data_IF_740767609249
#
_entry.id   IF_740767609249
#
_cell.length_a   1.000
_cell.length_b   1.000
_cell.length_c   1.000
_cell.angle_alpha   90.00
_cell.angle_beta   90.00
_cell.angle_gamma   90.00
#
_symmetry.space_group_name_H-M   'P 1'
#
loop_
_entity.id
_entity.type
_entity.pdbx_description
1 polymer ?
#
# COMPACT_ATOMS: atom_id res chain seq x y z
N UNK A 1 3.84 -21.22 38.09
CA UNK A 1 3.95 -20.38 39.28
C UNK A 1 5.23 -20.09 38.76
N UNK A 2 6.01 -19.07 38.10
CA UNK A 2 6.84 -18.57 37.92
C UNK A 2 7.15 -16.62 38.16
N UNK A 3 7.22 -16.65 39.01
CA UNK A 3 7.16 -15.17 39.88
C UNK A 3 7.41 -13.64 38.60
N UNK A 4 6.20 -13.07 39.58
CA UNK A 4 5.94 -11.83 38.94
C UNK A 4 6.87 -10.45 39.16
N UNK A 5 8.07 -10.50 38.65
CA UNK A 5 8.99 -9.67 38.25
C UNK A 5 8.33 -8.57 37.10
N UNK A 6 7.94 -7.04 37.41
CA UNK A 6 7.86 -6.76 36.06
C UNK A 6 8.81 -6.73 35.41
N UNK A 7 8.99 -7.10 33.91
CA UNK A 7 10.06 -6.59 33.15
C UNK A 7 9.65 -5.24 32.82
N UNK A 8 11.32 -4.41 33.17
CA UNK A 8 11.14 -2.97 33.11
C UNK A 8 11.28 -2.72 31.78
N UNK A 9 9.80 -2.54 31.46
CA UNK A 9 9.73 -1.35 29.96
C UNK A 9 10.39 -0.05 30.13
N UNK A 10 11.19 0.12 29.03
CA UNK A 10 11.53 1.35 28.75
C UNK A 10 10.30 2.60 28.41
N UNK A 11 10.34 3.74 29.54
CA UNK A 11 9.80 4.54 29.39
C UNK A 11 10.16 5.86 28.03
N UNK A 12 9.45 5.74 26.84
CA UNK A 12 9.55 6.90 25.83
C UNK A 12 8.45 7.90 26.14
N UNK A 13 9.00 8.91 25.37
CA UNK A 13 8.67 10.56 25.65
C UNK A 13 8.39 11.10 24.62
N UNK A 14 7.24 11.20 24.00
CA UNK A 14 7.22 11.97 23.45
C UNK A 14 6.39 13.94 23.37
N UNK A 15 7.20 14.16 22.95
CA UNK A 15 7.17 15.93 23.05
C UNK A 15 6.64 16.73 21.66
N UNK A 16 5.69 17.35 21.92
CA UNK A 16 5.20 17.96 21.24
C UNK A 16 5.04 19.51 21.58
N UNK A 17 5.09 20.45 20.49
CA UNK A 17 5.57 21.72 20.73
C UNK A 17 4.86 22.75 20.05
N UNK A 18 4.10 24.11 20.01
CA UNK A 18 3.83 24.92 19.44
C UNK A 18 4.87 26.18 19.42
N UNK A 19 4.56 27.02 18.50
CA UNK A 19 5.25 28.39 18.21
C UNK A 19 4.66 29.40 19.12
N UNK A 20 6.18 29.94 19.30
CA UNK A 20 5.69 31.53 20.26
C UNK A 20 5.40 32.75 18.71
N UNK A 21 4.39 33.17 19.15
CA UNK A 21 4.00 34.79 18.07
C UNK A 21 4.69 35.84 18.65
N UNK A 22 4.96 36.17 18.11
CA UNK A 22 5.77 37.96 18.22
C UNK A 22 5.01 38.66 18.84
N UNK A 23 3.69 38.91 19.31
CA UNK A 23 2.57 39.62 19.94
C UNK A 23 2.69 39.24 21.19
N UNK A 24 3.65 38.62 22.02
CA UNK A 24 3.82 38.67 23.16
C UNK A 24 2.53 38.41 24.41
N UNK A 25 1.45 37.22 23.28
CA UNK A 25 0.82 35.77 24.19
C UNK A 25 1.13 34.76 23.58
N UNK A 26 2.08 33.90 23.90
CA UNK A 26 1.99 32.77 23.94
C UNK A 26 2.42 31.99 24.58
N UNK A 27 2.38 32.02 26.04
CA UNK A 27 2.90 30.80 26.80
C UNK A 27 2.36 29.35 26.14
N UNK A 28 3.32 29.06 25.95
CA UNK A 28 3.78 27.26 25.94
C UNK A 28 2.88 26.41 25.65
N UNK A 29 1.95 26.17 24.47
CA UNK A 29 1.39 24.76 24.04
C UNK A 29 2.39 23.69 23.90
N UNK A 30 2.14 22.95 25.11
CA UNK A 30 3.58 21.66 24.97
C UNK A 30 2.54 20.69 25.42
N UNK A 31 2.88 19.55 24.78
CA UNK A 31 2.22 18.46 25.42
C UNK A 31 3.47 16.94 25.37
N UNK A 32 3.41 16.48 26.10
CA UNK A 32 4.00 15.35 26.54
C UNK A 32 3.47 13.85 26.75
N UNK A 33 3.87 12.85 25.68
CA UNK A 33 3.18 11.83 25.55
C UNK A 33 4.16 10.69 26.50
N UNK A 34 4.03 9.38 27.04
CA UNK A 34 4.76 8.57 28.09
C UNK A 34 4.42 7.11 27.33
N UNK A 35 5.16 6.77 26.84
CA UNK A 35 4.45 5.19 25.99
C UNK A 35 5.62 4.08 26.70
N UNK A 36 4.98 3.16 27.81
CA UNK A 36 5.78 2.34 28.18
C UNK A 36 6.35 0.94 26.58
N UNK A 37 7.51 1.16 26.93
CA UNK A 37 7.89 0.18 25.34
C UNK A 37 8.07 -1.14 26.22
N UNK A 38 8.11 -2.14 25.32
CA UNK A 38 8.02 -3.66 25.99
C UNK A 38 8.63 -4.36 24.25
N UNK A 39 10.24 -3.95 24.20
CA UNK A 39 10.68 -4.34 23.00
C UNK A 39 10.66 -5.95 22.60
N UNK A 40 10.77 -6.43 23.94
CA UNK A 40 11.00 -8.54 23.60
C UNK A 40 9.62 -8.92 23.44
N UNK A 41 8.13 -8.15 23.42
CA UNK A 41 7.11 -8.51 23.30
C UNK A 41 6.14 -8.71 22.18
N UNK A 42 6.54 -8.53 20.73
CA UNK A 42 6.06 -8.22 19.50
C UNK A 42 5.33 -6.93 19.43
N UNK A 43 4.68 -7.09 18.46
CA UNK A 43 4.50 -5.70 17.18
C UNK A 43 4.04 -4.63 17.68
N UNK A 44 2.79 -4.88 18.56
CA UNK A 44 1.77 -3.93 19.46
C UNK A 44 2.46 -3.16 20.65
N UNK A 45 3.59 -3.73 21.47
CA UNK A 45 4.73 -3.10 22.35
C UNK A 45 5.47 -2.01 21.92
N UNK A 46 5.90 -1.59 20.76
CA UNK A 46 6.81 -0.91 20.34
C UNK A 46 5.77 0.50 19.54
N UNK A 47 6.32 1.79 19.18
CA UNK A 47 5.94 2.39 18.82
C UNK A 47 6.53 2.99 17.43
N UNK A 48 5.82 2.27 16.24
CA UNK A 48 6.61 2.44 15.07
C UNK A 48 6.65 3.79 14.50
N UNK A 49 7.59 4.10 13.64
CA UNK A 49 7.88 5.76 12.67
C UNK A 49 6.58 6.31 12.58
N UNK A 50 5.58 5.68 11.95
CA UNK A 50 4.62 6.08 11.20
C UNK A 50 4.02 6.53 12.26
N UNK A 51 3.79 6.33 13.87
CA UNK A 51 2.83 6.42 14.86
C UNK A 51 2.97 7.88 15.34
N UNK A 52 4.38 8.15 15.35
CA UNK A 52 5.48 9.72 16.05
C UNK A 52 4.99 10.39 14.53
N UNK A 53 5.05 10.53 13.26
CA UNK A 53 4.66 10.72 12.25
C UNK A 53 2.98 11.85 12.26
N UNK A 54 2.31 10.52 12.74
CA UNK A 54 0.79 10.78 12.69
C UNK A 54 0.43 11.78 13.68
N UNK A 55 1.15 11.50 14.74
CA UNK A 55 0.72 11.88 15.91
C UNK A 55 0.83 13.75 15.99
N UNK A 56 2.34 13.88 15.15
CA UNK A 56 2.79 15.33 14.93
C UNK A 56 2.05 15.84 14.11
N UNK A 57 1.36 15.50 12.79
CA UNK A 57 0.45 15.77 11.66
C UNK A 57 -0.61 16.29 12.77
N UNK A 58 -1.24 15.56 13.30
CA UNK A 58 -2.77 15.49 14.67
C UNK A 58 -2.06 16.62 15.21
N UNK A 59 -0.95 17.04 16.04
CA UNK A 59 -0.26 18.58 16.64
C UNK A 59 -0.38 19.64 16.06
N UNK A 60 -0.05 19.42 14.68
CA UNK A 60 -0.46 20.86 13.81
C UNK A 60 -1.61 21.20 13.45
N UNK A 61 -2.61 20.15 13.69
CA UNK A 61 -4.28 20.54 13.73
C UNK A 61 -4.96 20.56 15.01
N UNK A 62 -4.22 20.11 15.78
CA UNK A 62 -5.16 20.35 17.69
C UNK A 62 -5.97 20.88 17.86
N UNK A 63 -6.46 22.17 17.33
CA UNK A 63 -7.61 22.65 17.75
C UNK A 63 -8.56 22.39 16.98
N UNK A 64 -8.53 21.82 15.53
CA UNK A 64 -9.48 21.65 15.06
C UNK A 64 -10.12 19.39 15.73
N UNK A 65 -9.08 19.17 16.70
CA UNK A 65 -9.64 18.24 17.50
C UNK A 65 -10.76 17.92 18.42
N UNK A 66 -11.06 19.39 18.87
CA UNK A 66 -11.57 19.36 19.68
C UNK A 66 -13.00 19.00 20.05
N UNK A 67 -13.53 18.00 20.40
CA UNK A 67 -15.34 17.45 20.20
C UNK A 67 -15.05 16.61 19.52
N UNK A 68 -14.32 15.98 18.88
CA UNK A 68 -14.12 15.01 17.46
C UNK A 68 -14.41 14.22 17.96
N UNK A 69 -15.03 12.88 17.08
CA UNK A 69 -14.93 11.27 17.53
C UNK A 69 -14.07 10.37 17.17
N UNK A 70 -13.22 10.40 17.57
CA UNK A 70 -11.93 9.86 16.93
C UNK A 70 -11.79 8.37 16.74
N UNK A 71 -11.87 7.47 15.64
CA UNK A 71 -11.20 6.07 15.76
C UNK A 71 -10.13 5.53 15.51
N UNK A 72 -9.37 5.21 16.32
CA UNK A 72 -7.80 4.70 15.71
C UNK A 72 -7.97 2.95 15.59
N UNK A 73 -7.23 2.52 14.52
CA UNK A 73 -7.35 1.40 13.86
C UNK A 73 -6.23 0.69 14.42
N UNK A 74 -5.61 -0.61 14.77
CA UNK A 74 -4.57 -1.28 14.99
C UNK A 74 -3.02 -0.36 16.15
N UNK A 75 -3.99 0.07 16.87
CA UNK A 75 -3.17 1.41 17.83
C UNK A 75 -2.06 0.95 18.11
N UNK A 76 -1.47 -0.37 18.00
CA UNK A 76 -0.82 -0.75 18.93
C UNK A 76 -0.28 -0.41 20.30
N UNK A 77 0.33 1.34 20.73
CA UNK A 77 0.81 1.83 21.84
C UNK A 77 -0.10 2.58 22.12
N UNK A 78 -0.89 3.26 20.72
CA UNK A 78 -2.07 4.61 20.76
C UNK A 78 -1.48 5.78 20.52
N UNK A 79 -0.02 6.12 20.34
CA UNK A 79 0.18 7.62 20.39
C UNK A 79 -0.46 8.12 19.52
N UNK A 80 -1.05 7.82 18.48
CA UNK A 80 -1.74 9.25 17.85
C UNK A 80 -3.27 9.45 18.78
N UNK A 81 -3.68 8.52 18.71
CA UNK A 81 -5.32 8.72 19.43
C UNK A 81 -5.32 9.33 20.81
N UNK A 82 -3.78 9.01 21.80
CA UNK A 82 -3.37 9.20 23.20
C UNK A 82 -3.40 10.37 23.04
N UNK A 83 -2.57 11.30 21.44
CA UNK A 83 -2.73 13.00 21.51
C UNK A 83 -3.86 13.48 21.47
N UNK A 84 -4.82 12.66 20.45
CA UNK A 84 -6.09 13.73 19.66
C UNK A 84 -6.80 13.48 21.22
N UNK A 85 -6.70 12.92 22.51
CA UNK A 85 -7.42 12.52 23.12
C UNK A 85 -7.38 14.00 24.35
N UNK A 86 -6.00 13.63 24.43
CA UNK A 86 -5.19 15.43 25.09
C UNK A 86 -5.84 16.63 24.73
N UNK A 87 -5.83 16.51 23.30
CA UNK A 87 -6.13 17.32 22.29
C UNK A 87 -7.47 18.13 22.48
N UNK A 88 -8.49 16.89 22.69
CA UNK A 88 -9.80 16.92 23.44
C UNK A 88 -10.57 16.57 22.77
N UNK A 89 -10.23 15.52 21.45
CA UNK A 89 -10.96 14.41 20.89
C UNK A 89 -11.48 13.66 22.05
N UNK A 90 -12.94 12.87 21.71
CA UNK A 90 -13.44 11.78 22.18
C UNK A 90 -13.30 10.36 21.85
N UNK A 91 -11.97 9.76 22.16
CA UNK A 91 -11.36 8.99 21.24
C UNK A 91 -11.39 7.45 22.08
N UNK A 92 -11.27 6.21 20.97
CA UNK A 92 -11.90 5.07 20.87
C UNK A 92 -10.68 4.42 20.02
N UNK A 93 -9.71 3.95 20.96
CA UNK A 93 -8.64 3.16 20.63
C UNK A 93 -8.53 1.42 20.05
N UNK A 94 -8.58 0.72 19.17
CA UNK A 94 -8.89 -0.31 19.04
C UNK A 94 -7.71 -0.67 18.24
N UNK A 95 -7.60 -2.33 18.73
CA UNK A 95 -6.45 -3.33 18.35
C UNK A 95 -7.12 -4.72 18.26
N UNK A 96 -6.28 -5.81 18.00
CA UNK A 96 -6.42 -6.93 17.72
C UNK A 96 -7.37 -7.78 19.16
N UNK A 97 -8.60 -8.25 18.65
CA UNK A 97 -9.18 -9.02 19.69
C UNK A 97 -8.65 -10.01 20.01
N UNK A 98 -8.03 -10.78 19.09
CA UNK A 98 -7.14 -11.44 19.17
C UNK A 98 -6.23 -11.66 20.15
N UNK A 99 -5.28 -10.24 20.65
CA UNK A 99 -4.13 -10.17 21.64
C UNK A 99 -4.83 -9.59 22.80
N UNK A 100 -5.21 -10.56 23.61
CA UNK A 100 -5.39 -9.61 25.09
C UNK A 100 -4.21 -9.12 25.95
N UNK A 101 -2.93 -9.11 25.50
CA UNK A 101 -2.07 -8.30 25.99
C UNK A 101 -1.58 -7.25 24.72
N UNK A 102 -1.86 -6.98 23.93
CA UNK A 102 -2.21 -5.63 23.53
C UNK A 102 -2.97 -4.68 24.29
N UNK A 103 -4.08 -5.19 24.18
CA UNK A 103 -5.23 -4.59 25.06
C UNK A 103 -4.61 -3.91 26.15
N UNK A 104 -4.31 -4.48 26.98
CA UNK A 104 -3.81 -4.20 28.51
C UNK A 104 -2.79 -3.25 28.61
N UNK A 105 -1.85 -3.54 27.41
CA UNK A 105 -0.35 -2.75 27.26
C UNK A 105 -1.29 -1.08 26.70
N UNK A 106 -2.16 -0.95 25.74
CA UNK A 106 -2.63 -0.21 25.35
C UNK A 106 -3.30 0.69 26.24
N UNK A 107 -4.00 0.10 27.61
CA UNK A 107 -4.27 0.06 28.52
C UNK A 107 -3.39 1.16 29.56
N UNK A 108 -2.15 0.02 29.81
CA UNK A 108 -1.57 1.19 30.46
C UNK A 108 -0.50 2.35 29.72
N UNK A 109 -0.71 2.28 28.70
CA UNK A 109 0.14 3.38 27.79
C UNK A 109 -1.28 4.15 28.00
N UNK A 110 -2.25 4.43 27.75
CA UNK A 110 -3.40 5.60 28.51
C UNK A 110 -3.01 5.89 30.18
N UNK A 111 -3.02 5.40 30.70
CA UNK A 111 -3.08 5.60 32.54
C UNK A 111 -1.67 6.18 32.68
N UNK A 112 -0.54 5.88 31.89
CA UNK A 112 1.00 7.03 31.96
C UNK A 112 0.95 7.77 31.39
N UNK A 113 -0.62 8.30 30.92
CA UNK A 113 -1.01 9.49 30.42
C UNK A 113 -2.18 10.00 30.79
N UNK A 114 -2.40 9.84 32.31
CA UNK A 114 -3.14 10.43 33.31
C UNK A 114 -4.84 10.09 32.42
N UNK A 115 -4.72 9.42 31.24
CA UNK A 115 -6.25 9.19 30.33
C UNK A 115 -6.80 7.59 30.93
N UNK A 116 -7.93 7.67 31.74
CA UNK A 116 -8.79 6.67 32.93
C UNK A 116 -9.85 5.84 31.27
N UNK A 117 -9.02 4.49 30.76
CA UNK A 117 -10.07 3.65 30.20
C UNK A 117 -11.43 3.66 30.82
N UNK A 118 -11.81 3.71 29.59
CA UNK A 118 -14.00 3.50 30.23
C UNK A 118 -14.48 5.05 30.37
N UNK A 119 -12.98 5.68 30.82
CA UNK A 119 -14.07 7.23 31.13
C UNK A 119 -13.73 8.49 30.37
N UNK A 120 -12.17 8.62 30.05
CA UNK A 120 -11.78 9.48 29.65
C UNK A 120 -10.92 9.36 27.94
N UNK A 121 -11.31 7.61 27.80
CA UNK A 121 -10.60 7.02 26.26
C UNK A 121 -11.13 5.74 26.26
N UNK A 122 -11.72 5.22 25.49
CA UNK A 122 -12.30 4.20 25.07
C UNK A 122 -11.47 2.86 24.46
N UNK A 123 -11.30 1.58 25.06
CA UNK A 123 -10.27 0.67 24.38
C UNK A 123 -11.28 -0.79 24.10
N UNK A 124 -11.16 -0.98 22.73
CA UNK A 124 -11.93 -2.15 22.12
C UNK A 124 -11.15 -2.99 21.33
N UNK A 125 -11.10 -4.40 22.00
CA UNK A 125 -11.35 -4.90 20.76
C UNK A 125 -11.37 -5.34 19.28
N UNK A 126 -11.25 -4.95 18.19
CA UNK A 126 -11.41 -4.92 16.94
C UNK A 126 -10.82 -5.79 15.70
N UNK A 127 -11.52 -6.88 15.48
CA UNK A 127 -11.29 -7.61 13.89
C UNK A 127 -11.22 -6.73 12.72
N UNK A 128 -10.66 -6.41 11.99
CA UNK A 128 -10.59 -5.55 10.56
C UNK A 128 -11.29 -6.96 9.84
N UNK A 129 -12.14 -6.06 8.94
CA UNK A 129 -13.24 -6.80 8.07
C UNK A 129 -14.71 -7.86 9.09
N UNK A 130 -14.20 -7.44 10.62
CA UNK A 130 -15.55 -7.82 10.81
C UNK A 130 -16.73 -7.12 11.69
N UNK A 131 -17.44 -6.69 11.60
CA UNK A 131 -18.71 -6.09 11.48
C UNK A 131 -20.13 -6.09 12.75
N UNK A 132 -19.29 -6.46 13.84
CA UNK A 132 -20.55 -7.17 15.27
C UNK A 132 -21.33 -5.87 15.33
N UNK A 133 -21.74 -6.18 16.47
CA UNK A 133 -22.48 -4.97 16.78
C UNK A 133 -21.73 -4.12 18.07
N UNK A 134 -21.03 -4.34 18.31
CA UNK A 134 -20.13 -3.62 19.18
C UNK A 134 -19.39 -2.64 18.18
N UNK A 135 -18.89 -3.28 17.27
CA UNK A 135 -18.14 -2.07 15.92
C UNK A 135 -19.42 -1.56 16.03
N UNK A 136 -20.49 -1.59 15.18
CA UNK A 136 -21.71 -0.81 14.72
C UNK A 136 -22.00 0.51 15.84
N UNK A 137 -21.95 0.25 17.21
CA UNK A 137 -22.03 0.86 18.29
C UNK A 137 -21.00 1.92 18.17
N UNK A 138 -19.75 2.01 17.75
CA UNK A 138 -19.31 3.00 17.70
C UNK A 138 -19.30 4.39 16.30
N UNK A 139 -20.46 3.70 15.49
CA UNK A 139 -20.43 5.14 14.90
C UNK A 139 -21.95 5.92 15.56
N UNK A 140 -22.15 7.19 14.69
CA UNK A 140 -20.87 7.67 13.78
C UNK A 140 -19.76 8.05 14.46
N UNK A 141 -18.20 7.95 13.47
CA UNK A 141 -17.36 8.93 13.98
C UNK A 141 -16.80 9.92 13.31
N UNK A 142 -16.10 10.62 13.51
CA UNK A 142 -15.95 12.02 12.35
C UNK A 142 -14.35 12.14 11.96
N UNK A 143 -13.45 11.03 12.45
CA UNK A 143 -11.86 11.12 12.67
C UNK A 143 -11.64 9.56 12.61
N UNK A 144 -11.25 8.74 11.23
CA UNK A 144 -9.94 7.71 11.69
C UNK A 144 -8.95 7.88 11.33
N UNK A 145 -8.19 7.42 12.27
CA UNK A 145 -6.63 7.32 12.36
C UNK A 145 -6.18 5.70 12.24
N UNK A 146 -5.63 5.53 11.55
CA UNK A 146 -4.37 4.24 11.54
C UNK A 146 -3.09 4.57 11.39
N UNK A 147 -2.08 4.12 12.30
CA UNK A 147 -0.49 3.94 12.54
C UNK A 147 0.31 2.53 11.62
N UNK A 148 0.87 2.81 10.43
CA UNK A 148 1.80 1.45 10.30
C UNK A 148 0.48 0.56 9.72
N UNK A 149 -0.83 0.26 9.78
CA UNK A 149 -1.30 -0.96 9.25
C UNK A 149 -1.52 -1.48 8.37
N UNK A 150 -0.86 -0.64 7.42
CA UNK A 150 -0.64 -1.32 5.51
C UNK A 150 1.11 -2.11 6.04
N UNK A 151 1.25 -3.07 6.30
CA UNK A 151 2.26 -3.76 6.89
C UNK A 151 2.48 -5.01 5.81
N UNK A 152 1.34 -5.93 6.31
CA UNK A 152 0.91 -7.52 5.59
C UNK A 152 0.01 -7.00 4.14
N UNK A 153 0.51 -7.66 3.34
CA UNK A 153 -0.31 -7.42 1.89
C UNK A 153 -1.92 -8.27 2.35
N UNK A 154 -1.89 -9.39 2.69
CA UNK A 154 -3.05 -10.38 2.95
C UNK A 154 -4.43 -9.58 4.01
N UNK A 155 -3.70 -8.55 4.82
CA UNK A 155 -4.97 -7.68 5.48
C UNK A 155 -4.86 -6.45 4.93
N UNK A 156 -4.99 -6.15 3.90
CA UNK A 156 -4.88 -4.94 3.43
C UNK A 156 -6.69 -4.65 3.07
N UNK A 157 -7.45 -5.69 2.29
CA UNK A 157 -8.85 -5.12 2.15
C UNK A 157 -9.40 -5.71 3.40
N UNK A 158 -9.38 -5.94 4.16
CA UNK A 158 -9.98 -6.27 5.29
C UNK A 158 -9.49 -4.67 6.45
N UNK A 159 -8.36 -4.18 6.31
CA UNK A 159 -8.79 -2.57 7.04
C UNK A 159 -9.32 -1.69 5.79
N UNK A 160 -8.90 -2.16 4.74
CA UNK A 160 -9.85 -0.92 3.52
C UNK A 160 -11.56 -1.10 3.88
N UNK A 161 -11.52 -2.31 4.25
CA UNK A 161 -13.16 -2.75 3.85
C UNK A 161 -13.75 -2.11 5.46
N UNK A 162 -12.69 -2.13 6.62
CA UNK A 162 -13.18 -1.66 7.79
C UNK A 162 -13.51 -0.49 7.92
N UNK A 163 -12.37 0.70 7.19
CA UNK A 163 -12.46 2.21 6.94
C UNK A 163 -13.41 2.31 6.12
N UNK A 164 -14.02 1.59 5.20
CA UNK A 164 -15.31 2.04 4.23
C UNK A 164 -16.78 1.79 4.84
N UNK A 165 -17.06 1.35 6.03
CA UNK A 165 -17.84 0.86 6.70
C UNK A 165 -18.25 2.00 7.32
N UNK A 166 -16.69 2.19 8.26
CA UNK A 166 -17.25 3.44 8.86
C UNK A 166 -17.39 5.43 8.34
N UNK A 167 -16.61 5.29 7.06
CA UNK A 167 -17.00 6.36 6.29
C UNK A 167 -18.19 6.00 5.68
N UNK A 168 -18.75 4.88 5.78
CA UNK A 168 -20.34 4.83 4.82
C UNK A 168 -21.75 5.73 5.01
N UNK A 169 -21.75 6.89 4.52
CA UNK A 169 -22.90 7.82 4.73
C UNK A 169 -22.37 8.96 5.86
N UNK A 170 -21.05 8.88 6.13
CA UNK A 170 -21.18 10.20 6.90
C UNK A 170 -20.01 11.18 6.58
N UNK A 171 -19.76 11.95 6.47
CA UNK A 171 -18.33 13.09 5.77
C UNK A 171 -17.14 13.18 6.84
N UNK A 172 -17.19 11.55 7.58
CA UNK A 172 -15.71 11.34 8.09
C UNK A 172 -14.60 11.37 7.16
N UNK A 173 -13.09 11.41 7.82
CA UNK A 173 -12.19 11.13 6.96
C UNK A 173 -11.15 9.78 7.60
N UNK A 174 -10.28 9.40 6.96
CA UNK A 174 -9.87 8.43 7.75
C UNK A 174 -8.44 8.88 7.49
N UNK A 175 -6.81 9.43 8.11
CA UNK A 175 -5.78 9.41 8.16
C UNK A 175 -5.20 8.45 8.30
N UNK A 176 -4.10 7.83 7.40
CA UNK A 176 -3.20 7.31 7.89
C UNK A 176 -1.48 7.48 7.52
N UNK A 177 -0.65 6.74 8.73
CA UNK A 177 0.40 6.87 8.09
C UNK A 177 1.10 5.83 8.05
N UNK A 178 1.96 5.88 6.89
CA UNK A 178 2.57 4.13 6.55
C UNK A 178 3.94 4.47 6.39
N UNK A 179 4.74 3.06 5.99
CA UNK A 179 5.68 3.16 5.27
C UNK A 179 5.94 2.20 4.55
N UNK A 180 6.55 2.56 3.58
CA UNK A 180 6.43 2.01 2.21
C UNK A 180 7.72 0.79 1.92
N UNK A 181 7.25 -0.03 2.11
CA UNK A 181 8.18 -1.58 2.10
C UNK A 181 8.37 -1.85 1.19
N UNK A 182 7.53 -2.15 -0.17
CA UNK A 182 7.46 -2.21 -1.42
C UNK A 182 6.95 -1.61 -2.30
N UNK A 183 7.34 -1.78 -4.04
CA UNK A 183 6.83 -0.43 -4.67
C UNK A 183 5.92 -1.56 -4.70
N UNK A 184 5.77 -3.03 -5.11
CA UNK A 184 4.91 -3.58 -5.73
C UNK A 184 3.21 -3.68 -5.15
N UNK A 185 3.52 -2.78 -4.11
CA UNK A 185 2.22 -2.79 -2.65
C UNK A 185 1.50 -1.95 -3.02
N UNK A 186 0.30 -2.08 -3.46
CA UNK A 186 -0.78 -0.98 -3.60
C UNK A 186 -1.87 -1.74 -3.31
N UNK A 187 -2.62 -0.15 -2.81
CA UNK A 187 -3.71 -0.46 -2.14
C UNK A 187 -4.94 0.36 -2.95
N UNK A 188 -4.73 0.69 -4.57
CA UNK A 188 -5.40 1.37 -5.74
C UNK A 188 -6.50 1.08 -5.91
N UNK A 189 -6.31 -0.25 -6.28
CA UNK A 189 -7.97 -1.27 -6.61
C UNK A 189 -8.40 -1.66 -5.29
N UNK A 190 -7.79 -1.61 -4.44
CA UNK A 190 -9.17 -1.75 -2.98
C UNK A 190 -9.57 -0.42 -2.38
N UNK A 191 -9.00 0.46 -2.57
CA UNK A 191 -9.67 2.02 -2.60
C UNK A 191 -10.77 2.10 -3.69
N UNK A 192 -10.46 1.72 -5.06
CA UNK A 192 -11.59 1.84 -6.05
C UNK A 192 -12.81 0.82 -5.68
N UNK A 193 -12.39 -0.29 -5.23
CA UNK A 193 -13.07 -1.40 -4.97
C UNK A 193 -14.49 -1.12 -3.63
N UNK A 194 -13.98 -0.55 -2.57
CA UNK A 194 -14.88 0.17 -1.55
C UNK A 194 -15.02 1.63 -2.01
N UNK A 195 -14.92 2.40 -3.13
CA UNK A 195 -15.54 3.74 -3.23
C UNK A 195 -14.98 4.44 -2.35
N UNK A 196 -13.34 4.58 -2.19
CA UNK A 196 -12.46 5.45 -1.53
C UNK A 196 -11.87 6.23 -2.14
N UNK A 197 -11.62 7.33 -2.48
CA UNK A 197 -10.37 8.04 -3.22
C UNK A 197 -9.44 8.39 -1.81
N UNK A 198 -8.36 8.53 -2.15
CA UNK A 198 -7.19 9.07 -1.35
C UNK A 198 -6.10 10.42 -1.85
N UNK A 199 -5.27 10.94 -0.82
CA UNK A 199 -4.84 11.71 -1.24
C UNK A 199 -3.37 11.73 -0.57
N UNK A 200 -2.35 11.67 -1.21
CA UNK A 200 -0.83 11.89 0.02
C UNK A 200 -1.06 13.55 0.67
N UNK A 201 -1.07 13.22 1.57
CA UNK A 201 -0.32 14.63 2.38
C UNK A 201 1.01 15.40 2.66
N UNK A 202 1.22 16.42 1.57
CA UNK A 202 3.07 17.05 1.64
C UNK A 202 3.38 17.44 2.66
N UNK A 203 4.14 16.44 3.27
CA UNK A 203 4.54 17.25 4.60
C UNK A 203 5.85 18.10 4.46
N UNK A 204 5.82 18.72 3.18
CA UNK A 204 7.20 19.81 3.38
C UNK A 204 6.59 21.27 3.33
N UNK A 205 5.13 20.94 2.86
CA UNK A 205 4.01 21.98 2.24
C UNK A 205 3.71 22.47 4.00
N UNK A 206 3.82 21.70 4.92
CA UNK A 206 3.22 21.70 6.56
C UNK A 206 4.61 22.04 7.48
N UNK A 207 5.82 22.00 7.00
CA UNK A 207 7.01 22.39 7.75
C UNK A 207 6.96 24.21 7.20
N UNK A 208 7.17 24.26 5.84
CA UNK A 208 6.51 25.73 5.99
C UNK A 208 5.36 26.64 6.16
N UNK A 209 4.05 26.41 6.10
CA UNK A 209 3.18 26.74 6.72
C UNK A 209 3.16 26.78 8.47
N UNK A 210 3.57 26.03 9.25
CA UNK A 210 3.62 25.96 10.41
C UNK A 210 5.30 26.82 11.15
N UNK A 211 5.77 26.79 10.05
CA UNK A 211 7.39 27.33 10.26
C UNK A 211 8.01 26.41 11.58
N UNK A 212 7.64 25.45 11.95
CA UNK A 212 8.38 24.51 13.06
C UNK A 212 9.76 24.14 12.35
N UNK A 213 10.60 24.65 12.32
CA UNK A 213 12.00 23.94 11.86
C UNK A 213 12.34 22.48 11.90
N UNK A 214 12.60 21.74 10.90
CA UNK A 214 12.91 20.34 10.70
C UNK A 214 13.85 19.65 11.93
N UNK A 215 14.03 20.75 13.45
CA UNK A 215 14.70 20.66 14.62
C UNK A 215 14.02 19.36 15.27
N UNK A 216 14.39 18.66 15.28
CA UNK A 216 14.39 17.30 15.86
C UNK A 216 13.28 16.20 16.06
N UNK A 217 12.84 16.09 14.61
CA UNK A 217 12.28 14.90 13.78
C UNK A 217 13.35 13.66 14.29
N UNK A 218 14.83 14.12 14.08
CA UNK A 218 15.87 13.75 14.71
C UNK A 218 16.11 13.09 16.11
N UNK A 219 15.65 13.67 17.34
CA UNK A 219 16.19 13.58 18.33
C UNK A 219 14.84 12.55 18.64
N UNK A 220 13.60 12.33 18.41
CA UNK A 220 12.78 11.58 18.47
C UNK A 220 13.14 10.05 17.41
N UNK A 221 13.45 10.10 16.53
CA UNK A 221 14.32 8.95 15.76
C UNK A 221 15.83 8.19 16.17
N UNK A 222 16.69 9.70 17.11
CA UNK A 222 18.22 9.55 17.13
C UNK A 222 18.30 8.60 18.57
N UNK A 223 17.06 8.29 19.57
CA UNK A 223 17.24 7.33 20.48
C UNK A 223 16.64 6.23 20.48
N UNK A 224 16.96 5.64 19.89
CA UNK A 224 16.51 4.01 19.18
C UNK A 224 18.04 3.09 18.96
N UNK A 225 18.23 2.62 20.18
CA UNK A 225 18.67 1.32 20.11
C UNK A 225 18.20 -0.04 19.90
N UNK A 226 18.72 -0.70 18.62
CA UNK A 226 18.19 -1.95 18.11
C UNK A 226 16.84 -2.16 17.74
N UNK A 227 16.15 -1.63 16.66
CA UNK A 227 15.35 -2.55 15.31
C UNK A 227 16.66 -3.65 15.38
N UNK A 228 16.46 -4.65 14.75
CA UNK A 228 17.35 -5.87 14.20
C UNK A 228 17.89 -5.27 12.88
N UNK A 229 17.92 -4.23 12.40
CA UNK A 229 19.09 -3.71 11.19
C UNK A 229 19.66 -2.78 12.01
N UNK A 230 20.37 -2.67 13.11
CA UNK A 230 21.43 -1.62 12.72
C UNK A 230 22.07 -0.67 11.91
N UNK A 231 22.37 0.64 11.51
CA UNK A 231 22.91 1.37 10.58
C UNK A 231 24.68 1.67 11.19
N UNK A 232 24.83 0.64 12.28
CA UNK A 232 26.05 0.88 12.89
C UNK A 232 27.35 0.01 11.92
N UNK A 233 26.84 -0.67 10.72
CA UNK A 233 27.21 -1.33 9.85
C UNK A 233 27.16 -1.52 8.30
N UNK A 234 26.85 0.11 7.95
CA UNK A 234 26.76 0.38 6.84
C UNK A 234 28.17 1.06 6.37
N UNK A 235 28.80 0.13 5.55
CA UNK A 235 29.68 -0.01 4.86
C UNK A 235 30.05 1.34 3.95
N UNK A 236 30.66 2.52 3.49
CA UNK A 236 31.16 3.29 2.68
C UNK A 236 30.25 2.50 1.35
N UNK A 237 30.11 1.60 1.12
CA UNK A 237 29.45 1.39 -0.42
C UNK A 237 27.86 0.87 0.05
N UNK A 238 27.25 0.46 1.03
CA UNK A 238 25.86 0.84 1.36
C UNK A 238 25.49 2.09 1.40
N UNK A 239 26.33 2.92 2.05
CA UNK A 239 25.78 4.37 1.52
C UNK A 239 25.30 4.98 0.27
N UNK A 240 26.65 4.90 -0.64
CA UNK A 240 26.81 5.06 -1.88
C UNK A 240 25.84 4.34 -2.84
N UNK A 241 25.60 3.60 -2.35
CA UNK A 241 23.91 2.66 -2.89
C UNK A 241 22.96 2.95 -2.58
N UNK A 242 22.65 3.26 -1.45
CA UNK A 242 21.22 4.29 -0.55
C UNK A 242 21.34 5.56 -1.28
N UNK A 243 22.42 5.97 -1.69
CA UNK A 243 22.00 7.71 -2.23
C UNK A 243 21.63 7.22 -4.20
N UNK A 244 22.59 6.23 -4.52
CA UNK A 244 21.92 5.91 -6.31
C UNK A 244 20.69 5.38 -6.24
N UNK A 245 20.10 4.51 -5.47
CA UNK A 245 18.50 4.38 -5.25
C UNK A 245 17.92 5.67 -4.84
N UNK A 246 18.06 6.15 -4.19
CA UNK A 246 17.45 7.33 -3.61
C UNK A 246 17.13 8.46 -5.16
N UNK A 247 17.76 8.53 -5.67
CA UNK A 247 18.04 8.74 -7.08
C UNK A 247 17.66 8.94 -8.30
N UNK A 248 17.86 7.21 -8.39
CA UNK A 248 16.91 6.12 -8.96
C UNK A 248 15.07 6.89 -9.44
N UNK A 249 14.87 6.80 -7.87
CA UNK A 249 13.53 7.45 -8.24
C UNK A 249 13.01 8.48 -9.10
N UNK A 250 14.02 10.13 -9.34
CA UNK A 250 13.97 11.39 -9.91
C UNK A 250 14.20 10.30 -11.27
N UNK A 251 14.68 9.76 -11.74
CA UNK A 251 14.91 9.36 -13.03
C UNK A 251 14.02 8.19 -13.47
N UNK A 252 13.21 7.67 -13.08
CA UNK A 252 11.94 6.99 -13.61
C UNK A 252 11.39 6.94 -14.88
N UNK A 253 10.78 8.58 -14.98
CA UNK A 253 10.11 8.55 -15.81
C UNK A 253 10.99 8.87 -17.34
N UNK A 254 12.31 8.81 -17.09
CA UNK A 254 13.30 9.22 -18.13
C UNK A 254 14.19 7.63 -18.70
N UNK A 255 13.70 6.85 -17.81
CA UNK A 255 14.57 5.75 -17.94
C UNK A 255 13.66 4.48 -18.90
N UNK A 256 13.71 3.57 -19.89
CA UNK A 256 13.00 2.85 -20.44
C UNK A 256 12.95 1.67 -19.54
N UNK A 257 12.18 0.82 -19.44
CA UNK A 257 11.81 -0.37 -18.54
C UNK A 257 12.51 -1.59 -18.64
N UNK A 258 13.81 -1.63 -19.49
CA UNK A 258 15.02 -2.52 -19.53
C UNK A 258 15.58 -2.18 -18.83
N UNK A 259 15.96 -0.71 -18.73
CA UNK A 259 16.78 -0.18 -18.03
C UNK A 259 16.53 -0.09 -16.37
N UNK A 260 15.12 0.28 -16.38
CA UNK A 260 14.41 -0.21 -15.14
C UNK A 260 15.04 -1.70 -13.99
N UNK A 261 14.42 -2.54 -14.86
CA UNK A 261 14.44 -3.79 -14.60
C UNK A 261 15.95 -4.14 -14.32
N UNK A 262 17.16 -3.87 -15.04
CA UNK A 262 18.43 -4.04 -14.84
C UNK A 262 18.47 -3.41 -13.50
N UNK A 263 18.10 -2.42 -12.85
CA UNK A 263 18.47 -1.68 -12.08
C UNK A 263 17.65 -2.28 -10.77
N UNK A 264 16.80 -3.12 -11.25
CA UNK A 264 15.38 -3.83 -10.16
C UNK A 264 16.18 -4.46 -9.60
N UNK A 265 16.88 -5.59 -10.85
CA UNK A 265 17.49 -7.07 -10.53
C UNK A 265 18.90 -6.91 -9.90
N UNK A 266 19.36 -5.79 -9.85
CA UNK A 266 21.20 -4.91 -9.34
C UNK A 266 20.90 -4.81 -7.53
N UNK A 267 19.31 -4.02 -7.64
CA UNK A 267 18.92 -3.40 -6.36
C UNK A 267 19.08 -4.61 -5.08
N UNK A 268 17.87 -5.78 -5.62
CA UNK A 268 17.41 -6.59 -5.45
C UNK A 268 18.62 -7.87 -4.91
N UNK A 269 19.72 -7.91 -6.06
CA UNK A 269 21.16 -8.81 -5.65
C UNK A 269 21.59 -7.94 -4.23
N UNK A 270 21.95 -6.43 -3.91
CA UNK A 270 22.62 -5.46 -3.82
C UNK A 270 22.10 -5.78 -2.46
N UNK A 271 20.44 -5.60 -2.23
CA UNK A 271 19.79 -5.82 -0.70
C UNK A 271 19.61 -7.64 0.11
N UNK A 272 18.96 -8.62 -1.04
CA UNK A 272 18.62 -9.59 -0.34
C UNK A 272 19.56 -10.84 -1.24
N UNK A 273 20.79 -10.27 -1.64
CA UNK A 273 21.88 -11.77 -2.41
C UNK A 273 20.72 -12.36 -3.46
N UNK A 274 21.20 -13.38 -3.50
CA UNK A 274 21.11 -14.71 -4.16
C UNK A 274 19.68 -14.37 -4.73
N UNK A 275 18.81 -14.65 -5.59
CA UNK A 275 17.43 -14.51 -5.97
C UNK A 275 16.71 -15.40 -4.91
N UNK A 276 15.95 -15.70 -3.90
CA UNK A 276 15.81 -16.09 -2.70
C UNK A 276 14.03 -16.78 -2.73
N UNK A 277 13.39 -16.19 -4.18
CA UNK A 277 11.84 -16.44 -4.39
C UNK A 277 11.97 -17.18 -5.24
N UNK A 278 10.41 -17.87 -4.60
CA UNK A 278 10.00 -18.67 -6.13
C UNK A 278 10.00 -17.72 -7.20
N UNK A 279 9.81 -18.47 -8.77
CA UNK A 279 9.28 -18.15 -9.86
C UNK A 279 8.14 -17.73 -9.78
N UNK A 280 7.58 -16.15 -10.06
CA UNK A 280 6.41 -15.51 -9.96
C UNK A 280 5.25 -16.29 -10.62
N UNK A 281 3.97 -16.53 -9.89
CA UNK A 281 2.64 -16.79 -10.94
C UNK A 281 2.78 -16.76 -12.09
N UNK A 282 1.84 -17.19 -12.82
CA UNK A 282 2.27 -17.26 -14.60
C UNK A 282 1.73 -16.00 -15.20
N UNK A 283 0.50 -14.99 -14.44
CA UNK A 283 -0.53 -14.22 -14.56
C UNK A 283 0.41 -13.17 -14.29
N UNK A 284 1.15 -13.29 -13.58
CA UNK A 284 2.05 -12.02 -13.29
C UNK A 284 3.60 -11.71 -13.67
N UNK A 285 3.31 -11.47 -15.05
CA UNK A 285 4.12 -10.92 -16.44
C UNK A 285 5.45 -9.86 -15.85
N UNK A 286 4.58 -8.83 -14.93
CA UNK A 286 5.35 -8.00 -14.56
C UNK A 286 6.63 -8.87 -13.51
N UNK A 287 6.12 -9.68 -12.60
CA UNK A 287 6.70 -9.87 -11.25
C UNK A 287 7.53 -11.24 -11.57
N UNK A 288 7.31 -11.75 -13.34
CA UNK A 288 8.25 -12.58 -13.60
C UNK A 288 9.27 -11.85 -14.38
N UNK A 289 9.63 -11.02 -15.00
CA UNK A 289 10.63 -9.96 -16.00
C UNK A 289 11.30 -9.65 -14.62
N UNK A 290 11.03 -9.00 -13.11
CA UNK A 290 11.55 -8.60 -11.84
C UNK A 290 12.33 -9.68 -11.35
N UNK A 291 11.63 -10.75 -11.36
CA UNK A 291 12.29 -12.02 -10.63
C UNK A 291 13.36 -12.46 -11.69
N UNK A 292 12.98 -13.01 -13.36
CA UNK A 292 14.30 -12.95 -13.70
C UNK A 292 15.50 -11.99 -13.95
N UNK A 293 15.14 -10.68 -14.14
CA UNK A 293 16.38 -9.82 -14.45
C UNK A 293 16.67 -10.50 -12.59
N UNK A 294 16.21 -10.48 -11.62
CA UNK A 294 16.70 -10.55 -10.12
C UNK A 294 17.77 -11.84 -10.85
N UNK A 295 17.21 -13.16 -10.97
CA UNK A 295 17.59 -14.68 -10.94
C UNK A 295 18.51 -14.62 -11.91
N UNK A 296 18.56 -13.65 -13.19
CA UNK A 296 19.47 -13.51 -13.73
C UNK A 296 21.09 -13.46 -13.72
N UNK A 297 21.11 -12.49 -12.07
CA UNK A 297 22.06 -12.34 -11.75
C UNK A 297 22.93 -13.60 -10.83
N UNK A 298 22.47 -14.96 -10.82
CA UNK A 298 23.37 -16.20 -10.52
C UNK A 298 23.54 -16.00 -8.59
N UNK A 299 25.11 -16.25 -8.46
CA UNK A 299 25.75 -16.56 -7.00
C UNK A 299 26.73 -15.00 -6.99
N UNK A 300 26.13 -13.97 -7.92
CA UNK A 300 26.63 -12.68 -8.06
C UNK A 300 26.89 -11.83 -6.45
N UNK A 301 28.26 -11.51 -5.84
CA UNK A 301 28.47 -10.94 -4.27
C UNK A 301 27.45 -10.07 -4.14
N UNK A 302 27.03 -9.38 -2.97
CA UNK A 302 26.08 -8.67 -2.32
C UNK A 302 26.94 -6.91 -2.90
N UNK A 303 28.05 -7.13 -2.62
CA UNK A 303 28.85 -5.91 -3.20
C UNK A 303 29.43 -5.69 -4.04
N UNK A 304 29.14 -6.68 -4.95
CA UNK A 304 29.39 -6.34 -6.57
C UNK A 304 28.50 -6.11 -6.89
N UNK A 305 26.88 -6.43 -6.50
CA UNK A 305 25.69 -5.82 -7.21
C UNK A 305 25.76 -4.69 -6.46
N UNK A 306 25.70 -4.15 -5.55
CA UNK A 306 25.87 -2.46 -5.41
C UNK A 306 27.00 -1.87 -6.03
N UNK A 307 28.40 -1.79 -6.47
CA UNK A 307 28.79 -1.36 -7.04
C UNK A 307 28.28 -1.11 -8.58
N UNK A 308 28.04 -1.97 -9.32
CA UNK A 308 27.52 -2.38 -10.52
C UNK A 308 26.25 -1.37 -10.72
N UNK A 309 25.14 -1.68 -9.51
CA UNK A 309 24.17 -0.70 -9.59
C UNK A 309 24.62 0.82 -9.17
N UNK A 310 25.97 1.44 -8.87
CA UNK A 310 25.43 2.20 -8.73
C UNK A 310 26.42 3.29 -9.97
N UNK A 311 27.70 2.27 -10.75
CA UNK A 311 27.91 2.68 -11.75
C UNK A 311 26.70 2.26 -12.96
N UNK A 312 25.98 1.68 -13.26
CA UNK A 312 24.68 2.05 -13.59
C UNK A 312 23.95 3.27 -13.97
N UNK A 313 23.65 3.58 -12.36
CA UNK A 313 22.78 4.83 -12.21
C UNK A 313 23.93 6.18 -12.72
N UNK A 314 25.24 6.03 -12.16
CA UNK A 314 25.94 7.00 -13.12
C UNK A 314 25.91 6.84 -14.28
N UNK A 315 25.82 5.87 -15.04
CA UNK A 315 25.78 5.61 -16.72
C UNK A 315 24.45 6.57 -17.34
N UNK A 316 23.48 6.23 -16.55
CA UNK A 316 22.71 6.77 -16.92
C UNK A 316 21.99 8.34 -16.46
N UNK A 317 22.89 8.96 -15.53
CA UNK A 317 22.73 10.31 -14.93
C UNK A 317 24.25 10.38 -15.16
N UNK A 318 25.05 10.99 -16.18
CA UNK A 318 26.20 11.55 -15.76
C UNK A 318 26.44 12.92 -15.20
N UNK A 319 25.71 13.63 -14.72
CA UNK A 319 25.61 14.67 -13.75
C UNK A 319 25.44 13.93 -12.03
N UNK A 320 24.96 13.00 -11.73
CA UNK A 320 24.52 12.30 -10.49
C UNK A 320 26.33 12.18 -10.01
N UNK A 321 26.50 12.49 -9.05
CA UNK A 321 28.00 12.27 -8.56
C UNK A 321 27.79 11.70 -6.76
N UNK A 322 28.75 11.22 -6.22
CA UNK A 322 28.70 10.38 -4.81
C UNK A 322 29.21 11.36 -4.25
N UNK A 323 28.27 12.67 -3.55
CA UNK A 323 29.10 13.85 -2.46
C UNK A 323 29.19 13.15 -1.01
N UNK A 324 29.81 12.68 -0.79
CA UNK A 324 30.19 11.70 0.30
C UNK A 324 30.07 12.64 1.59
N UNK A 325 28.88 12.29 2.16
CA UNK A 325 28.70 12.24 3.85
C UNK A 325 28.69 13.51 4.59
N UNK A 326 27.67 14.48 3.85
CA UNK A 326 27.43 15.86 4.58
C UNK A 326 26.02 16.33 4.33
N UNK A 327 25.05 15.52 4.71
CA UNK A 327 23.83 15.99 5.22
C UNK A 327 22.60 14.70 5.29
N UNK A 328 22.06 14.57 5.92
CA UNK A 328 20.85 14.41 6.96
C UNK A 328 19.46 13.86 5.98
N UNK A 329 19.26 12.71 5.82
CA UNK A 329 17.88 12.00 5.98
C UNK A 329 17.11 12.38 5.34
N UNK A 330 16.67 11.40 4.22
CA UNK A 330 15.34 11.51 3.02
C UNK A 330 14.30 10.73 4.00
N UNK A 331 13.82 11.33 4.78
CA UNK A 331 12.49 10.58 5.14
C UNK A 331 11.63 9.55 4.63
N UNK A 332 11.51 8.19 4.60
CA UNK A 332 10.80 7.28 3.55
C UNK A 332 9.61 6.94 4.34
N UNK A 333 9.00 7.72 4.97
CA UNK A 333 7.43 7.53 6.00
C UNK A 333 6.43 8.58 4.75
N UNK A 334 5.26 8.48 4.43
CA UNK A 334 4.26 9.18 4.28
C UNK A 334 2.84 9.07 4.69
N UNK A 335 2.02 10.33 4.72
CA UNK A 335 0.75 10.58 5.29
C UNK A 335 0.11 10.35 4.49
N UNK A 336 -1.26 10.00 4.48
CA UNK A 336 -2.34 10.12 3.37
C UNK A 336 -4.22 9.86 4.02
N UNK A 337 -4.34 10.68 3.50
CA UNK A 337 -6.12 11.04 3.93
C UNK A 337 -6.94 10.24 2.53
N UNK A 338 -7.92 9.99 3.33
CA UNK A 338 -9.09 8.95 2.18
C UNK A 338 -10.61 9.58 2.94
N UNK A 339 -11.20 9.72 1.67
CA UNK A 339 -12.64 10.15 2.17
C UNK A 339 -13.51 8.65 1.71
N UNK A 340 -14.92 8.62 1.71
CA UNK A 340 -15.98 8.45 0.94
C UNK A 340 -16.14 8.93 -0.43
N UNK A 341 -15.58 8.43 -1.35
CA UNK A 341 -16.56 9.46 -2.68
C UNK A 341 -17.42 8.11 -3.24
N UNK A 342 -18.58 8.42 -2.65
CA UNK A 342 -19.61 7.80 -3.58
C UNK A 342 -19.41 8.47 -5.07
N UNK A 343 -18.81 7.13 -5.67
CA UNK A 343 -18.65 8.10 -7.19
C UNK A 343 -20.39 8.13 -7.37
N UNK A 344 -20.66 9.52 -8.32
CA UNK A 344 -21.71 9.31 -8.88
C UNK A 344 -21.89 7.89 -9.84
N UNK A 345 -22.86 7.33 -9.42
CA UNK A 345 -23.47 6.08 -10.62
C UNK A 345 -22.70 6.18 -11.44
N UNK A 346 -21.44 5.43 -12.22
CA UNK A 346 -21.06 5.64 -13.56
C UNK A 346 -21.61 6.00 -14.64
N UNK A 347 -21.86 7.11 -14.83
CA UNK A 347 -22.89 7.55 -15.98
C UNK A 347 -22.03 6.52 -17.08
N UNK A 348 -22.15 5.65 -17.31
CA UNK A 348 -22.15 4.80 -18.44
C UNK A 348 -21.21 5.20 -19.38
N UNK A 349 -21.25 6.46 -19.69
CA UNK A 349 -21.39 7.16 -21.07
C UNK A 349 -19.91 7.96 -21.02
N UNK A 350 -18.90 7.87 -19.62
CA UNK A 350 -17.23 8.16 -19.85
C UNK A 350 -16.62 7.37 -19.16
N UNK A 351 -17.28 5.54 -19.63
CA UNK A 351 -16.26 4.96 -19.53
C UNK A 351 -15.37 4.59 -20.89
N UNK A 352 -14.08 4.33 -20.54
CA UNK A 352 -12.86 4.32 -21.85
C UNK A 352 -13.68 2.60 -22.10
N UNK A 353 -13.01 2.48 -23.27
CA UNK A 353 -13.33 1.10 -23.99
C UNK A 353 -13.00 -0.32 -22.92
N UNK A 354 -12.30 0.05 -22.13
CA UNK A 354 -11.04 -1.20 -21.39
C UNK A 354 -11.73 -1.14 -20.28
N UNK A 355 -11.95 0.04 -19.37
CA UNK A 355 -12.58 0.39 -18.26
C UNK A 355 -14.26 -0.47 -18.92
N UNK A 356 -15.13 -0.22 -19.58
CA UNK A 356 -16.24 -0.74 -19.94
C UNK A 356 -16.13 -2.25 -20.21
N UNK A 357 -15.03 -2.56 -20.84
CA UNK A 357 -15.15 -3.99 -20.73
C UNK A 357 -14.73 -4.86 -19.30
N UNK A 358 -14.18 -4.21 -18.22
CA UNK A 358 -13.72 -4.82 -17.33
C UNK A 358 -15.45 -4.47 -16.23
N UNK A 359 -15.64 -3.73 -16.50
CA UNK A 359 -16.93 -3.74 -15.62
C UNK A 359 -18.09 -4.24 -16.10
N UNK A 360 -17.84 -4.96 -17.34
CA UNK A 360 -18.81 -5.41 -18.26
C UNK A 360 -20.82 -4.99 -18.53
N UNK A 361 -19.90 -3.78 -19.29
CA UNK A 361 -21.31 -2.50 -19.56
C UNK A 361 -20.66 -2.77 -20.82
N UNK A 362 -21.96 -4.07 -21.74
CA UNK A 362 -21.21 -4.76 -23.08
C UNK A 362 -22.33 -3.34 -24.06
N UNK A 363 -23.78 -2.64 -23.42
CA UNK A 363 -23.94 -1.95 -24.07
C UNK A 363 -23.34 -0.55 -24.34
N UNK A 364 -21.93 0.14 -23.66
CA UNK A 364 -21.28 1.21 -23.50
C UNK A 364 -19.94 0.56 -24.93
N UNK A 365 -19.34 -0.81 -24.58
CA UNK A 365 -18.69 -1.53 -25.05
C UNK A 365 -19.00 -1.13 -26.92
N UNK A 366 -20.44 -1.83 -27.01
CA UNK A 366 -20.76 -1.31 -28.43
C UNK A 366 -21.40 -0.63 -29.11
N UNK A 367 -21.16 0.76 -28.09
CA UNK A 367 -21.52 2.24 -28.72
C UNK A 367 -20.05 2.85 -28.58
N UNK A 368 -19.58 2.56 -27.86
CA UNK A 368 -17.68 2.92 -28.53
C UNK A 368 -16.86 2.49 -29.82
N UNK A 369 -16.97 1.16 -29.63
CA UNK A 369 -16.97 -0.08 -31.29
C UNK A 369 -17.44 0.85 -32.41
N UNK A 370 -18.95 1.42 -32.29
CA UNK A 370 -19.26 1.45 -32.62
C UNK A 370 -19.24 3.03 -33.65
N UNK A 371 -18.76 3.75 -32.77
CA UNK A 371 -18.66 5.50 -32.95
C UNK A 371 -17.10 5.54 -33.25
N UNK A 372 -16.31 4.75 -32.74
CA UNK A 372 -15.05 4.74 -32.91
C UNK A 372 -14.31 3.59 -33.13
N UNK A 373 -14.65 3.18 -34.78
CA UNK A 373 -13.93 1.55 -35.08
C UNK A 373 -12.47 1.08 -34.39
N UNK A 374 -11.42 2.30 -34.20
CA UNK A 374 -10.25 1.88 -34.13
C UNK A 374 -9.71 1.20 -32.68
N UNK A 375 -10.86 1.96 -32.08
CA UNK A 375 -10.54 1.15 -30.47
C UNK A 375 -10.56 -0.43 -30.22
N UNK A 376 -10.91 -1.20 -31.22
CA UNK A 376 -10.54 -2.39 -30.90
C UNK A 376 -9.40 -2.66 -31.14
N UNK A 377 -8.54 -2.09 -31.47
CA UNK A 377 -6.96 -2.22 -31.15
C UNK A 377 -6.32 -1.12 -29.88
N UNK A 378 -7.28 -0.79 -29.14
CA UNK A 378 -6.45 -0.01 -27.89
C UNK A 378 -6.14 -1.56 -27.32
N UNK A 379 -5.07 -0.93 -26.53
CA UNK A 379 -4.14 -1.45 -25.17
C UNK A 379 -3.54 -0.82 -24.46
N UNK A 380 -3.54 -0.99 -23.14
CA UNK A 380 -3.34 -0.36 -22.44
C UNK A 380 -1.40 -0.91 -22.12
N UNK A 381 -1.03 -0.17 -20.82
CA UNK A 381 0.62 -0.02 -20.77
C UNK A 381 1.06 -1.92 -20.46
N UNK A 382 0.40 -2.89 -20.36
CA UNK A 382 0.74 -4.15 -20.46
C UNK A 382 0.28 -4.95 -21.83
N UNK A 383 -0.15 -4.32 -22.58
CA UNK A 383 -0.88 -4.55 -23.95
C UNK A 383 -1.74 -5.69 -23.87
N UNK A 384 -2.68 -5.21 -22.92
CA UNK A 384 -3.96 -5.80 -22.48
C UNK A 384 -5.03 -4.83 -23.38
N UNK A 385 -5.88 -5.69 -23.87
CA UNK A 385 -6.92 -5.42 -24.71
C UNK A 385 -8.68 -5.66 -23.74
N UNK A 386 -9.80 -5.03 -24.63
CA UNK A 386 -10.70 -4.79 -24.03
C UNK A 386 -11.38 -6.75 -23.56
N UNK A 387 -10.77 -7.85 -24.55
CA UNK A 387 -10.85 -8.88 -24.31
C UNK A 387 -10.14 -9.61 -23.39
N UNK A 388 -8.88 -9.28 -23.07
CA UNK A 388 -7.89 -9.75 -21.82
C UNK A 388 -9.17 -8.86 -20.18
N UNK A 389 -9.40 -7.79 -20.35
CA UNK A 389 -10.01 -6.91 -19.43
C UNK A 389 -11.47 -7.86 -18.78
N UNK A 390 -11.96 -8.47 -19.87
CA UNK A 390 -13.65 -9.30 -19.92
C UNK A 390 -12.93 -10.62 -19.52
N UNK A 391 -12.42 -10.96 -20.03
CA UNK A 391 -11.90 -12.51 -19.55
C UNK A 391 -11.45 -12.70 -18.35
N UNK A 392 -10.60 -11.88 -17.75
CA UNK A 392 -10.18 -11.95 -16.56
C UNK A 392 -11.06 -11.40 -15.23
N UNK A 393 -12.44 -11.12 -15.71
CA UNK A 393 -13.59 -10.51 -14.92
C UNK A 393 -14.82 -11.38 -14.79
N UNK A 394 -14.64 -12.62 -15.95
CA UNK A 394 -15.76 -13.48 -16.29
C UNK A 394 -17.32 -11.99 -16.77
N UNK A 395 -16.77 -11.48 -17.82
CA UNK A 395 -17.50 -10.24 -18.49
C UNK A 395 -18.06 -10.45 -19.25
N UNK A 396 -18.97 -11.18 -19.21
CA UNK A 396 -20.14 -11.78 -20.71
C UNK A 396 -20.10 -10.85 -21.37
N UNK A 397 -21.06 -10.02 -21.12
CA UNK A 397 -21.68 -8.96 -21.91
C UNK A 397 -21.16 -8.26 -22.60
N UNK A 398 -20.19 -7.28 -21.81
CA UNK A 398 -18.75 -6.68 -22.58
C UNK A 398 -17.67 -7.62 -23.41
N UNK A 399 -17.42 -9.27 -23.13
CA UNK A 399 -17.11 -9.38 -24.05
C UNK A 399 -17.28 -10.15 -25.37
N UNK A 400 -18.47 -10.52 -25.32
CA UNK A 400 -19.75 -10.78 -26.75
C UNK A 400 -19.39 -9.40 -27.36
N UNK A 401 -19.85 -8.30 -26.58
CA UNK A 401 -20.14 -7.19 -27.53
C UNK A 401 -18.77 -6.22 -27.97
N UNK A 402 -17.89 -6.84 -27.48
CA UNK A 402 -16.10 -6.68 -27.55
C UNK A 402 -15.75 -7.84 -29.35
N UNK A 403 -16.10 -8.53 -29.26
CA UNK A 403 -16.33 -9.74 -30.26
C UNK A 403 -16.70 -8.68 -31.05
N UNK A 404 -18.16 -8.80 -31.05
CA UNK A 404 -18.98 -8.07 -32.05
C UNK A 404 -18.50 -7.15 -32.67
N UNK A 405 -18.03 -5.90 -31.98
CA UNK A 405 -17.66 -4.90 -32.27
C UNK A 405 -16.03 -5.14 -32.91
N UNK A 406 -15.66 -6.50 -33.34
CA UNK A 406 -14.18 -6.74 -34.12
C UNK A 406 -13.08 -6.52 -33.49
N UNK A 407 -13.31 -6.28 -31.70
CA UNK A 407 -11.64 -6.49 -31.20
C UNK A 407 -11.11 -8.16 -32.14
N UNK A 408 -9.59 -7.61 -31.78
CA UNK A 408 -8.90 -9.27 -32.24
C UNK A 408 -8.73 -9.81 -31.27
N UNK A 409 -9.23 -11.31 -31.73
CA UNK A 409 -9.79 -12.00 -30.85
C UNK A 409 -8.60 -13.06 -29.99
N UNK A 410 -7.25 -13.57 -30.98
CA UNK A 410 -6.07 -13.80 -30.58
C UNK A 410 -4.94 -12.71 -30.34
N UNK A 411 -5.62 -11.39 -29.81
CA UNK A 411 -4.55 -10.55 -29.39
C UNK A 411 -3.78 -10.80 -28.43
N UNK A 412 -2.50 -10.16 -28.13
CA UNK A 412 -1.37 -11.15 -27.41
C UNK A 412 -1.02 -9.97 -26.34
N UNK A 413 -0.91 -9.89 -25.14
CA UNK A 413 0.02 -8.83 -23.83
C UNK A 413 1.19 -8.72 -24.13
N UNK A 414 1.93 -8.21 -23.32
CA UNK A 414 3.21 -8.15 -23.75
C UNK A 414 4.46 -9.89 -23.35
N UNK A 415 3.28 -10.59 -22.65
CA UNK A 415 3.81 -11.79 -22.11
C UNK A 415 3.43 -13.19 -23.13
N UNK A 416 3.11 -12.59 -24.73
CA UNK A 416 2.17 -13.32 -25.33
C UNK A 416 1.16 -13.92 -25.25
N UNK A 417 0.42 -13.30 -24.36
CA UNK A 417 -0.70 -14.22 -23.76
C UNK A 417 -2.46 -13.67 -24.75
N UNK A 418 -2.68 -14.66 -24.76
CA UNK A 418 -4.52 -14.02 -25.33
C UNK A 418 -5.39 -14.22 -24.28
N UNK A 419 -6.84 -13.17 -24.38
CA UNK A 419 -7.99 -13.40 -23.88
C UNK A 419 -7.94 -15.08 -22.86
N UNK A 420 -8.37 -15.79 -24.05
CA UNK A 420 -8.33 -17.46 -23.96
C UNK A 420 -7.51 -17.93 -22.70
N UNK A 421 -6.16 -17.28 -22.60
CA UNK A 421 -4.96 -17.77 -21.86
C UNK A 421 -6.09 -17.43 -20.11
N UNK A 422 -6.22 -15.93 -19.55
CA UNK A 422 -6.91 -15.20 -18.76
C UNK A 422 -8.02 -15.84 -18.47
N UNK A 423 -9.13 -16.25 -19.63
CA UNK A 423 -10.22 -17.09 -18.86
C UNK A 423 -10.18 -18.83 -18.52
N UNK A 424 -8.74 -19.14 -19.07
CA UNK A 424 -8.52 -20.75 -18.71
C UNK A 424 -7.76 -20.38 -16.67
N UNK A 425 -7.32 -19.63 -16.76
CA UNK A 425 -6.66 -19.24 -15.50
C UNK A 425 -7.26 -18.86 -14.37
N UNK A 426 -8.27 -18.25 -14.08
CA UNK A 426 -9.59 -17.54 -13.37
C UNK A 426 -10.42 -18.41 -13.18
N UNK A 427 -10.36 -19.61 -14.16
CA UNK A 427 -11.34 -20.52 -14.02
C UNK A 427 -13.01 -20.02 -14.06
N UNK A 428 -12.83 -19.32 -15.43
CA UNK A 428 -13.80 -18.11 -16.43
C UNK A 428 -14.99 -19.34 -17.04
N UNK A 429 -15.26 -19.93 -16.89
CA UNK A 429 -16.06 -21.30 -17.62
C UNK A 429 -16.99 -20.27 -18.89
N UNK A 430 -17.41 -19.16 -18.83
CA UNK A 430 -18.49 -18.99 -19.33
C UNK A 430 -17.81 -17.95 -20.92
N UNK A 431 -16.66 -16.87 -20.16
CA UNK A 431 -15.57 -16.01 -21.01
C UNK A 431 -15.38 -17.68 -21.89
N UNK A 432 -14.73 -18.54 -20.99
CA UNK A 432 -13.68 -19.55 -21.92
C UNK A 432 -14.76 -20.14 -23.10
N UNK A 433 -15.83 -20.57 -22.77
CA UNK A 433 -17.07 -20.89 -23.91
C UNK A 433 -17.25 -19.77 -24.92
N UNK A 434 -17.26 -18.42 -24.65
CA UNK A 434 -17.56 -17.63 -25.27
C UNK A 434 -16.67 -17.55 -26.44
N UNK A 435 -15.25 -17.24 -25.88
CA UNK A 435 -13.76 -17.26 -26.72
C UNK A 435 -13.93 -18.74 -27.33
N UNK A 436 -14.14 -19.13 -27.52
CA UNK A 436 -13.87 -21.01 -28.13
C UNK A 436 -15.08 -20.79 -28.95
N UNK A 437 -16.05 -20.81 -28.66
CA UNK A 437 -17.11 -20.12 -29.84
C UNK A 437 -16.62 -19.45 -30.63
N UNK A 438 -16.58 -18.49 -30.68
CA UNK A 438 -15.90 -17.59 -31.42
C UNK A 438 -14.39 -17.52 -32.10
N UNK A 439 -14.34 -18.57 -31.84
CA UNK A 439 -12.89 -19.19 -32.74
C UNK A 439 -11.89 -18.99 -31.89
N UNK A 440 -11.59 -18.69 -31.08
CA UNK A 440 -10.09 -18.28 -30.51
C UNK A 440 -9.21 -19.34 -29.98
N UNK A 441 -7.88 -18.95 -30.53
CA UNK A 441 -6.99 -20.25 -31.25
C UNK A 441 -6.14 -20.62 -29.71
N UNK A 442 -5.68 -21.44 -29.83
CA UNK A 442 -4.56 -22.20 -28.39
C UNK A 442 -3.29 -21.93 -28.87
N UNK A 443 -2.81 -20.40 -29.08
CA UNK A 443 -1.79 -20.12 -28.94
C UNK A 443 -0.26 -20.41 -27.97
N UNK A 444 0.61 -20.38 -27.98
CA UNK A 444 1.75 -20.47 -26.76
C UNK A 444 2.43 -19.16 -26.22
N UNK A 445 2.00 -19.07 -25.12
CA UNK A 445 2.61 -17.81 -24.70
C UNK A 445 4.46 -17.51 -25.06
N UNK A 446 5.04 -16.17 -23.83
CA UNK A 446 6.21 -16.35 -24.04
C UNK A 446 7.22 -17.62 -23.61
N UNK A 447 5.95 -18.35 -22.56
CA UNK A 447 6.84 -19.51 -21.62
C UNK A 447 6.48 -20.49 -22.68
N UNK A 448 6.13 -21.00 -24.09
CA UNK A 448 5.36 -22.29 -24.49
C UNK A 448 4.39 -22.83 -23.94
N UNK A 449 3.77 -21.82 -23.11
CA UNK A 449 2.47 -22.68 -22.40
C UNK A 449 1.26 -22.18 -23.51
N UNK A 450 0.26 -23.29 -23.58
CA UNK A 450 -1.04 -23.24 -24.53
C UNK A 450 -2.26 -23.00 -23.30
N UNK A 451 -3.11 -22.05 -23.36
CA UNK A 451 -4.78 -21.71 -22.25
C UNK A 451 -4.96 -23.39 -21.66
N UNK A 452 -4.68 -24.57 -22.17
CA UNK A 452 -4.93 -25.67 -21.85
C UNK A 452 -3.66 -25.60 -20.45
N UNK A 453 -2.75 -25.35 -20.63
CA UNK A 453 -1.47 -25.99 -19.53
C UNK A 453 -1.70 -24.99 -18.47
N UNK A 454 -2.50 -23.77 -18.87
CA UNK A 454 -2.57 -22.86 -17.58
C UNK A 454 -4.01 -22.95 -17.16
N UNK A 455 -5.18 -23.66 -17.38
CA UNK A 455 -6.23 -24.30 -16.29
C UNK A 455 -6.04 -24.09 -15.33
N UNK A 456 -7.10 -23.59 -14.24
CA UNK A 456 -6.48 -24.02 -12.86
C UNK A 456 -7.36 -24.85 -12.20
N UNK A 457 -8.41 -25.56 -13.37
CA UNK A 457 -9.42 -26.92 -12.39
C UNK A 457 -9.54 -27.99 -13.83
N UNK A 458 -10.03 -29.22 -13.43
CA UNK A 458 -10.13 -29.85 -14.22
C UNK A 458 -11.55 -29.84 -14.84
N UNK A 459 -12.24 -28.84 -15.01
CA UNK A 459 -13.69 -28.72 -15.65
C UNK A 459 -13.48 -27.61 -16.67
N UNK A 460 -12.24 -26.36 -16.64
CA UNK A 460 -12.21 -25.78 -17.83
C UNK A 460 -11.07 -26.47 -18.33
N UNK A 461 -10.30 -26.94 -18.05
CA UNK A 461 -9.40 -28.19 -18.80
C UNK A 461 -9.99 -29.21 -19.40
N UNK A 462 -11.07 -29.96 -19.59
CA UNK A 462 -12.21 -30.37 -20.06
C UNK A 462 -12.49 -29.92 -21.38
N UNK A 463 -13.16 -28.58 -21.20
CA UNK A 463 -13.60 -27.68 -22.00
C UNK A 463 -12.60 -27.23 -23.17
N UNK A 464 -11.44 -26.66 -22.46
CA UNK A 464 -10.31 -26.43 -23.60
C UNK A 464 -9.61 -27.75 -24.36
N UNK A 465 -9.44 -29.30 -23.76
CA UNK A 465 -9.32 -30.28 -24.18
C UNK A 465 -10.55 -30.57 -25.41
N UNK A 466 -11.57 -30.44 -25.20
CA UNK A 466 -12.56 -30.93 -25.86
C UNK A 466 -12.76 -30.25 -27.10
N UNK A 467 -12.44 -28.89 -27.04
CA UNK A 467 -12.46 -28.34 -28.40
C UNK A 467 -11.12 -27.49 -28.71
N UNK A 468 -10.19 -28.49 -28.73
CA UNK A 468 -8.86 -28.54 -29.72
C UNK A 468 -8.91 -30.13 -30.51
N UNK A 469 -9.95 -30.48 -30.38
CA UNK A 469 -10.04 -31.35 -31.77
C UNK A 469 -11.03 -31.14 -32.88
#
# INVERSE_FOLDING_TARGET
MSDGRPVSGQLKKFVFRGKSTANGDTRGEYLEIKIPELLSAGYSFYTWPSAPLLAWYLWTQRRHLRGLRVLELGCGTGLPGILAAKCGARVTLTDSVALPRSLRHLSACCEANNLVPGHDIQILGLAWGLFLTDVHSLRPVDLLLASDCFYEPSQFEEVISTVAYFLDGTDARFLCAYQERSADWSIEALLKKWGLKGALIDLDSLSESSGVEAFNMAEAVLDYPDSDFSDDDQTPLDISFNQAAGHVRKLTSKLDNNQLLELYGLFKQGTEGKCNTPKPGWLDGRGRRKWEAWNSLGDMPVEEAKEKYILLVQKFDPEWSDERATKMSEQWVAVSSLRRSPEPELIHNELSLLDAAREDCGERVAELLRQNPELRHERDDDGLTALHWAADRDATKALLAAIEGGCILDAVDECGQTALHYAASCGHINSTKILLNAGASFLKDNEDCTPVDLATDDEIKKILEGAKM
#
